data_IF_223086300137
#
_entry.id   IF_223086300137
#
_cell.length_a   1.000
_cell.length_b   1.000
_cell.length_c   1.000
_cell.angle_alpha   90.00
_cell.angle_beta   90.00
_cell.angle_gamma   90.00
#
_symmetry.space_group_name_H-M   'P 1'
#
loop_
_entity.id
_entity.type
_entity.pdbx_description
1 polymer ?
#
# COMPACT_ATOMS: atom_id res chain seq x y z
N UNK A 1 -3.44 -6.51 49.49
CA UNK A 1 -4.87 -6.70 49.56
C UNK A 1 -6.43 -6.00 49.25
N UNK A 2 -6.11 -4.74 50.28
CA UNK A 2 -7.22 -3.70 50.90
C UNK A 2 -6.78 -3.00 49.20
N UNK A 3 -5.68 -2.54 49.02
CA UNK A 3 -5.23 -1.84 47.81
C UNK A 3 -6.03 -1.75 46.40
N UNK A 4 -5.35 -3.26 46.25
CA UNK A 4 -6.14 -3.85 45.13
C UNK A 4 -7.74 -4.06 44.38
N UNK A 5 -8.40 -4.01 45.28
CA UNK A 5 -9.96 -4.25 45.38
C UNK A 5 -10.10 -2.79 45.62
N UNK A 6 -10.15 -2.15 45.89
CA UNK A 6 -9.97 -0.25 46.36
C UNK A 6 -9.96 0.27 44.43
N UNK A 7 -8.91 -0.11 43.72
CA UNK A 7 -8.27 0.15 42.86
C UNK A 7 -9.38 -0.81 41.51
N UNK A 8 -9.65 -1.71 41.34
CA UNK A 8 -11.33 -2.69 40.99
C UNK A 8 -11.85 -2.11 41.06
N UNK A 9 -12.62 -1.78 42.39
CA UNK A 9 -13.85 -0.71 42.41
C UNK A 9 -14.32 0.40 41.88
N UNK A 10 -13.22 1.23 42.15
CA UNK A 10 -12.82 2.50 41.30
C UNK A 10 -12.82 2.28 39.80
N UNK A 11 -12.32 1.15 39.55
CA UNK A 11 -12.07 1.45 37.37
C UNK A 11 -13.33 0.98 36.93
N UNK A 12 -14.14 -0.05 38.02
CA UNK A 12 -15.52 -0.74 38.18
C UNK A 12 -16.85 0.77 37.80
N UNK A 13 -16.73 1.50 38.94
CA UNK A 13 -17.51 3.06 38.94
C UNK A 13 -17.12 3.73 37.83
N UNK A 14 -15.61 3.77 37.32
CA UNK A 14 -15.20 4.68 36.33
C UNK A 14 -16.39 4.34 35.25
N UNK A 15 -16.16 2.59 34.89
CA UNK A 15 -17.03 2.27 33.98
C UNK A 15 -17.92 2.54 33.56
N UNK A 16 -18.74 2.60 34.98
CA UNK A 16 -20.41 2.55 35.25
C UNK A 16 -20.90 3.95 34.43
N UNK A 17 -20.06 4.81 35.25
CA UNK A 17 -20.21 6.71 34.88
C UNK A 17 -20.20 6.72 33.41
N UNK A 18 -18.94 5.87 33.00
CA UNK A 18 -18.57 6.01 31.53
C UNK A 18 -19.34 5.83 30.65
N UNK A 19 -20.08 4.84 31.09
CA UNK A 19 -21.42 4.19 30.14
C UNK A 19 -22.64 4.90 30.39
N UNK A 20 -23.01 5.10 31.40
CA UNK A 20 -23.97 6.44 31.72
C UNK A 20 -24.11 7.58 30.57
N UNK A 21 -22.90 8.02 31.11
CA UNK A 21 -22.60 9.37 29.93
C UNK A 21 -23.06 8.75 28.85
N UNK A 22 -22.71 7.84 27.77
CA UNK A 22 -22.71 7.69 26.51
C UNK A 22 -23.93 6.86 26.59
N UNK A 23 -24.69 6.12 27.47
CA UNK A 23 -25.90 6.41 27.05
C UNK A 23 -26.81 7.46 27.03
N UNK A 24 -26.53 8.51 27.74
CA UNK A 24 -27.15 10.02 27.96
C UNK A 24 -26.92 10.56 26.59
N UNK A 25 -25.72 10.75 25.82
CA UNK A 25 -25.48 11.35 25.06
C UNK A 25 -26.17 10.41 23.46
N UNK A 26 -26.27 9.47 23.56
CA UNK A 26 -27.29 8.50 22.77
C UNK A 26 -28.69 8.89 22.67
N UNK A 27 -29.37 9.64 23.92
CA UNK A 27 -31.08 9.57 24.39
C UNK A 27 -31.16 11.09 23.26
N UNK A 28 -30.40 11.72 23.76
CA UNK A 28 -30.23 13.40 23.07
C UNK A 28 -30.31 13.23 21.69
N UNK A 29 -31.15 14.33 20.73
CA UNK A 29 -30.69 13.89 19.44
C UNK A 29 -29.62 14.88 18.90
N UNK A 30 -28.98 15.70 20.05
CA UNK A 30 -27.46 16.47 19.65
C UNK A 30 -26.86 15.30 19.63
N UNK A 31 -27.26 14.68 21.26
CA UNK A 31 -25.62 13.35 21.19
C UNK A 31 -25.45 12.69 20.24
N UNK A 32 -26.98 12.04 19.75
CA UNK A 32 -26.70 11.28 18.23
C UNK A 32 -26.60 11.83 16.69
N UNK A 33 -26.32 13.12 17.02
CA UNK A 33 -26.16 13.88 15.30
C UNK A 33 -24.71 13.82 16.09
N UNK A 34 -24.11 14.68 17.08
CA UNK A 34 -22.50 14.23 17.42
C UNK A 34 -22.07 12.73 17.20
N UNK A 35 -22.46 11.96 17.18
CA UNK A 35 -22.24 10.38 17.08
C UNK A 35 -21.55 10.29 15.68
N UNK A 36 -23.09 10.07 15.29
CA UNK A 36 -22.98 10.18 13.76
C UNK A 36 -21.86 10.80 12.99
N UNK A 37 -22.60 12.21 13.32
CA UNK A 37 -21.20 12.70 13.05
C UNK A 37 -19.65 12.32 12.91
N UNK A 38 -19.24 12.00 14.19
CA UNK A 38 -17.99 11.36 14.55
C UNK A 38 -17.73 10.00 14.00
N UNK A 39 -18.84 9.08 13.32
CA UNK A 39 -18.98 7.88 13.02
C UNK A 39 -18.64 7.96 11.24
N UNK A 40 -19.46 9.38 10.90
CA UNK A 40 -19.43 9.99 9.57
C UNK A 40 -18.43 10.97 9.19
N UNK A 41 -17.95 11.25 10.10
CA UNK A 41 -16.43 12.17 9.89
C UNK A 41 -15.75 11.15 8.40
N UNK A 42 -15.68 11.21 7.13
CA UNK A 42 -14.53 10.51 6.53
C UNK A 42 -13.52 10.79 7.12
N UNK A 43 -12.73 9.55 7.44
CA UNK A 43 -11.48 9.65 7.95
C UNK A 43 -10.88 10.76 6.36
N UNK A 44 -10.49 11.75 6.96
CA UNK A 44 -10.03 12.51 5.93
C UNK A 44 -8.43 11.57 5.87
N UNK A 45 -8.01 11.12 4.95
CA UNK A 45 -7.05 11.13 4.65
C UNK A 45 -5.97 11.98 4.34
N UNK A 46 -5.38 12.59 5.11
CA UNK A 46 -4.35 13.70 4.70
C UNK A 46 -3.80 13.05 4.23
N UNK A 47 -3.38 13.50 2.84
CA UNK A 47 -2.12 12.98 1.79
C UNK A 47 -1.50 11.78 2.10
N UNK A 48 -2.27 10.82 2.43
CA UNK A 48 -1.68 9.65 1.95
C UNK A 48 -1.67 8.87 1.28
N UNK A 49 -0.17 8.64 0.11
CA UNK A 49 0.04 8.09 -0.92
C UNK A 49 -0.61 6.76 -1.56
N UNK A 50 -1.37 6.72 -2.20
CA UNK A 50 -2.31 5.52 -2.88
C UNK A 50 -1.05 4.53 -2.87
N UNK A 51 0.42 4.65 -3.38
CA UNK A 51 1.50 3.32 -3.17
C UNK A 51 2.01 3.01 -2.05
N UNK A 52 1.59 3.68 -0.92
CA UNK A 52 2.04 3.17 0.08
C UNK A 52 2.44 1.51 0.51
N UNK A 53 1.51 1.25 0.42
CA UNK A 53 1.43 -0.27 0.66
C UNK A 53 2.67 -0.98 -0.08
N UNK A 54 2.32 -0.65 -1.24
CA UNK A 54 3.65 -0.91 -2.45
C UNK A 54 5.11 -0.87 -1.97
N UNK A 55 5.01 0.75 -1.37
CA UNK A 55 6.14 0.88 -1.64
C UNK A 55 6.81 -0.10 -0.26
N UNK A 56 5.93 -0.49 0.89
CA UNK A 56 6.17 -0.60 1.95
C UNK A 56 6.51 -2.61 1.53
N UNK A 57 6.33 -3.17 0.65
CA UNK A 57 6.34 -4.62 0.49
C UNK A 57 7.64 -4.36 -0.40
N UNK A 58 7.78 -3.72 -1.48
CA UNK A 58 9.29 -3.44 -2.02
C UNK A 58 10.34 -3.38 -1.59
N UNK A 59 10.45 -2.46 -0.06
CA UNK A 59 11.31 -2.01 0.72
C UNK A 59 11.63 -3.80 1.34
N UNK A 60 10.92 -4.31 1.61
CA UNK A 60 10.71 -5.96 2.28
C UNK A 60 11.49 -6.49 1.46
N UNK A 61 11.12 -6.86 0.15
CA UNK A 61 12.14 -7.50 -1.00
C UNK A 61 13.25 -7.40 -1.51
N UNK A 62 13.02 -6.36 -1.05
CA UNK A 62 14.78 -5.50 -1.69
C UNK A 62 15.77 -6.43 -1.66
N UNK A 63 16.16 -7.12 -0.16
CA UNK A 63 17.15 -7.86 0.35
C UNK A 63 17.29 -9.30 -0.06
N UNK A 64 15.86 -9.90 -0.54
CA UNK A 64 16.25 -10.70 -0.76
C UNK A 64 16.94 -11.68 -2.01
N UNK A 65 17.89 -12.85 -1.69
CA UNK A 65 18.76 -13.55 -2.15
C UNK A 65 18.67 -14.71 -3.01
N UNK A 66 17.13 -15.05 -3.12
CA UNK A 66 17.05 -16.26 -3.51
C UNK A 66 15.66 -15.95 -4.32
N UNK A 67 16.20 -14.71 -5.05
CA UNK A 67 15.23 -14.52 -6.52
C UNK A 67 16.85 -13.59 -7.38
N UNK A 68 16.89 -14.74 -8.26
CA UNK A 68 17.74 -14.52 -8.98
C UNK A 68 17.10 -14.33 -10.82
N UNK A 69 17.04 -13.20 -11.26
CA UNK A 69 16.40 -13.16 -12.11
C UNK A 69 16.74 -11.77 -12.82
N UNK A 70 16.74 -11.66 -14.06
CA UNK A 70 17.15 -10.39 -15.39
C UNK A 70 15.38 -9.63 -15.66
N UNK A 71 15.59 -8.79 -15.51
CA UNK A 71 14.11 -8.14 -15.11
C UNK A 71 14.09 -6.75 -16.13
N UNK A 72 13.33 -6.34 -17.01
CA UNK A 72 13.28 -5.36 -18.26
C UNK A 72 12.88 -4.06 -17.04
N UNK A 73 14.36 -3.22 -16.82
CA UNK A 73 13.95 -2.02 -15.98
C UNK A 73 14.05 -0.55 -16.61
N UNK A 74 13.02 -0.21 -16.92
CA UNK A 74 12.84 1.21 -17.26
C UNK A 74 13.69 2.33 -16.28
N UNK A 75 14.24 3.36 -17.17
CA UNK A 75 15.19 4.10 -16.70
C UNK A 75 13.68 5.25 -15.65
N UNK A 76 14.75 5.42 -14.60
CA UNK A 76 13.56 7.03 -13.51
C UNK A 76 13.29 7.90 -14.11
N UNK A 77 14.44 8.26 -14.86
CA UNK A 77 14.22 10.09 -15.39
C UNK A 77 13.27 9.76 -17.08
N UNK A 78 12.82 8.51 -17.52
CA UNK A 78 11.69 8.52 -18.68
C UNK A 78 10.71 9.81 -18.79
N UNK A 79 10.26 9.86 -19.98
CA UNK A 79 9.62 11.16 -20.34
C UNK A 79 8.09 10.96 -19.43
N UNK A 80 8.03 12.24 -18.08
CA UNK A 80 6.52 12.08 -17.78
C UNK A 80 5.14 11.65 -19.06
N UNK A 81 5.08 11.54 -19.80
CA UNK A 81 4.06 11.49 -20.77
C UNK A 81 3.94 9.45 -20.92
N UNK A 82 5.26 9.13 -20.86
CA UNK A 82 5.52 7.63 -20.37
C UNK A 82 5.19 6.81 -19.41
N UNK A 83 5.00 7.36 -17.81
CA UNK A 83 4.59 7.48 -16.95
C UNK A 83 3.90 6.04 -16.29
N UNK A 84 2.49 6.23 -17.43
CA UNK A 84 1.80 4.83 -16.74
C UNK A 84 1.95 3.45 -17.74
N UNK A 85 2.70 3.51 -19.04
CA UNK A 85 3.91 2.51 -19.45
C UNK A 85 5.11 1.77 -18.43
N UNK A 86 5.56 2.62 -18.14
CA UNK A 86 6.51 2.69 -17.08
C UNK A 86 5.85 1.64 -15.62
N UNK A 87 4.91 2.57 -15.16
CA UNK A 87 4.32 1.71 -14.28
C UNK A 87 3.92 0.45 -14.91
N UNK A 88 3.13 0.14 -15.89
CA UNK A 88 2.52 -0.95 -16.29
C UNK A 88 4.08 -2.14 -16.53
N UNK A 89 5.07 -1.67 -16.94
CA UNK A 89 5.71 -2.45 -17.19
C UNK A 89 7.26 -3.06 -15.71
N UNK A 90 6.91 -2.62 -15.08
CA UNK A 90 7.16 -2.72 -13.79
C UNK A 90 6.43 -3.73 -13.00
N UNK A 91 5.02 -3.78 -13.14
CA UNK A 91 4.15 -4.55 -12.82
C UNK A 91 4.05 -6.16 -13.43
N UNK A 92 4.31 -5.99 -15.01
CA UNK A 92 4.55 -6.75 -15.96
C UNK A 92 5.66 -7.50 -15.23
N UNK A 93 6.96 -7.09 -15.16
CA UNK A 93 8.55 -8.19 -15.08
C UNK A 93 8.50 -8.52 -13.18
N UNK A 94 6.88 -7.66 -12.26
CA UNK A 94 6.78 -8.32 -11.09
C UNK A 94 5.87 -9.51 -11.44
N UNK A 95 5.63 -9.71 -12.13
CA UNK A 95 4.45 -11.19 -12.32
C UNK A 95 5.59 -11.92 -12.33
N UNK A 96 6.92 -11.96 -13.20
CA UNK A 96 7.99 -12.65 -13.40
C UNK A 96 8.43 -13.06 -12.54
N UNK A 97 8.79 -12.40 -11.67
CA UNK A 97 9.27 -12.60 -10.14
C UNK A 97 8.38 -13.69 -9.49
N UNK A 98 7.34 -13.21 -9.70
CA UNK A 98 6.22 -14.01 -8.78
C UNK A 98 6.30 -15.87 -9.49
N UNK A 99 6.60 -16.02 -10.53
CA UNK A 99 6.08 -17.19 -11.49
C UNK A 99 7.62 -17.62 -10.58
N UNK A 100 8.77 -16.90 -10.99
CA UNK A 100 9.79 -17.84 -10.58
C UNK A 100 9.60 -17.94 -8.65
N UNK A 101 9.35 -16.82 -8.27
CA UNK A 101 9.13 -17.64 -7.03
C UNK A 101 8.35 -18.83 -6.18
N UNK A 102 7.03 -18.94 -7.42
CA UNK A 102 6.86 -20.01 -7.03
C UNK A 102 7.50 -21.67 -7.67
N UNK A 103 8.43 -20.98 -8.73
CA UNK A 103 8.88 -22.58 -8.98
C UNK A 103 10.70 -22.76 -8.07
N UNK A 104 11.11 -22.30 -7.81
CA UNK A 104 11.69 -21.93 -6.72
C UNK A 104 11.83 -21.83 -5.14
N UNK A 105 10.14 -21.69 -4.87
CA UNK A 105 10.07 -21.46 -3.44
C UNK A 105 10.64 -20.32 -2.82
N UNK A 106 10.62 -19.26 -2.90
CA UNK A 106 11.46 -17.78 -2.76
C UNK A 106 10.51 -17.69 -1.42
N UNK A 107 11.24 -17.39 -0.09
CA UNK A 107 10.87 -16.39 0.74
C UNK A 107 9.96 -15.70 1.24
N UNK A 108 10.00 -14.84 -0.07
CA UNK A 108 9.14 -13.49 0.00
C UNK A 108 8.29 -13.43 -1.09
N UNK A 109 7.95 -14.76 -1.48
CA UNK A 109 6.55 -14.89 -2.55
C UNK A 109 5.45 -13.99 -2.17
N UNK A 110 4.70 -14.37 -0.64
CA UNK A 110 4.04 -13.41 -0.06
C UNK A 110 3.82 -12.28 -0.32
N UNK A 111 4.78 -11.74 -0.11
CA UNK A 111 5.32 -9.85 -0.60
C UNK A 111 5.43 -9.79 -1.79
N UNK A 112 5.87 -10.15 -2.59
CA UNK A 112 5.32 -10.55 -4.23
C UNK A 112 3.86 -10.71 -4.49
N UNK A 113 3.27 -11.32 -3.87
CA UNK A 113 2.12 -11.09 -3.91
C UNK A 113 0.96 -10.29 -3.98
N UNK A 114 1.46 -9.31 -2.61
CA UNK A 114 0.65 -8.27 -2.29
C UNK A 114 1.43 -7.01 -3.22
N UNK A 115 2.40 -7.15 -3.72
CA UNK A 115 2.51 -5.95 -4.55
C UNK A 115 1.76 -5.82 -5.39
N UNK A 116 1.34 -6.75 -6.24
CA UNK A 116 1.16 -7.02 -7.30
C UNK A 116 -0.79 -7.28 -7.09
N UNK A 117 -1.33 -7.59 -6.02
CA UNK A 117 -2.35 -7.44 -5.20
C UNK A 117 -3.00 -5.55 -5.08
N UNK A 118 -1.58 -5.32 -4.35
CA UNK A 118 -1.87 -3.99 -3.60
C UNK A 118 -1.71 -2.58 -4.95
N UNK A 119 -0.59 -2.97 -6.06
CA UNK A 119 -0.85 -2.18 -7.14
C UNK A 119 -2.07 -2.17 -8.29
N UNK A 120 -2.75 -3.77 -8.70
CA UNK A 120 -3.93 -3.53 -9.05
C UNK A 120 -5.09 -2.93 -8.59
N UNK A 121 -5.13 -3.15 -7.80
CA UNK A 121 -6.22 -2.24 -6.89
C UNK A 121 -6.14 -0.55 -6.97
N UNK A 122 -5.08 -0.40 -7.40
CA UNK A 122 -4.47 1.14 -7.44
C UNK A 122 -4.43 1.86 -8.96
N UNK A 123 -4.59 0.39 -10.10
CA UNK A 123 -4.76 0.61 -11.05
C UNK A 123 -6.76 0.87 -11.66
N UNK A 124 -7.31 -0.14 -11.39
CA UNK A 124 -8.85 -0.01 -10.96
C UNK A 124 -9.57 1.27 -10.82
N UNK A 125 -9.12 2.03 -9.98
CA UNK A 125 -9.62 3.15 -9.32
C UNK A 125 -9.08 4.20 -10.22
N UNK A 126 -8.12 4.27 -11.47
CA UNK A 126 -7.81 5.33 -12.41
C UNK A 126 -8.15 4.17 -13.98
N UNK A 127 -9.05 4.72 -14.86
CA UNK A 127 -9.40 4.38 -15.55
C UNK A 127 -8.28 4.57 -16.67
N UNK A 128 -7.81 3.81 -17.12
CA UNK A 128 -5.78 3.86 -17.09
C UNK A 128 -5.99 4.19 -19.28
N UNK A 129 -6.61 4.86 -19.46
CA UNK A 129 -6.71 5.28 -21.13
C UNK A 129 -5.21 5.00 -21.40
N UNK A 130 -4.39 3.69 -21.91
CA UNK A 130 -3.34 3.25 -22.10
C UNK A 130 -3.16 4.34 -23.98
N UNK A 131 -2.93 5.45 -23.94
CA UNK A 131 -2.53 6.42 -25.37
C UNK A 131 -1.52 5.91 -25.47
N UNK A 132 -1.14 4.56 -26.09
CA UNK A 132 0.19 4.41 -26.84
C UNK A 132 0.97 5.42 -27.68
N UNK A 133 1.61 6.08 -26.74
CA UNK A 133 1.94 7.63 -27.62
C UNK A 133 3.32 6.58 -28.34
N UNK A 134 3.57 6.64 -29.88
CA UNK A 134 4.27 5.96 -30.79
C UNK A 134 6.34 6.81 -30.23
N UNK A 135 6.11 7.45 -28.66
CA UNK A 135 7.51 7.71 -28.92
C UNK A 135 7.65 7.33 -27.22
N UNK A 136 6.81 6.39 -26.58
CA UNK A 136 7.34 5.65 -25.29
C UNK A 136 8.07 4.64 -25.73
N UNK A 137 9.09 3.76 -25.32
CA UNK A 137 10.23 2.59 -25.23
C UNK A 137 9.09 1.13 -24.82
N UNK A 138 8.89 0.60 -25.42
CA UNK A 138 7.78 -1.17 -25.44
C UNK A 138 8.76 -1.46 -23.69
N UNK A 139 8.39 -2.32 -23.08
CA UNK A 139 9.15 -3.21 -21.72
C UNK A 139 10.58 -3.73 -22.30
N UNK A 140 9.98 -4.29 -23.56
CA UNK A 140 11.79 -5.31 -23.64
C UNK A 140 12.58 -4.02 -24.34
N UNK A 141 12.30 -3.01 -24.60
CA UNK A 141 13.08 -2.76 -25.32
C UNK A 141 13.99 -1.32 -23.93
N UNK A 142 13.66 -1.33 -23.00
CA UNK A 142 14.42 -1.59 -21.82
C UNK A 142 15.76 -2.36 -21.36
N UNK A 143 16.29 -1.90 -20.84
CA UNK A 143 17.96 -2.82 -20.20
C UNK A 143 17.30 -3.84 -19.39
N UNK A 144 17.84 -4.99 -19.30
CA UNK A 144 17.23 -6.04 -18.45
C UNK A 144 18.67 -5.91 -17.41
N UNK A 145 17.88 -5.97 -15.99
CA UNK A 145 19.04 -6.17 -14.66
C UNK A 145 18.47 -7.00 -13.76
N UNK A 146 19.00 -6.82 -12.77
CA UNK A 146 19.43 -8.09 -12.14
C UNK A 146 17.81 -7.40 -10.69
N UNK A 147 17.21 -8.24 -10.29
CA UNK A 147 16.63 -8.18 -9.28
C UNK A 147 17.14 -6.98 -8.16
N UNK A 148 17.89 -6.46 -7.71
CA UNK A 148 18.20 -5.31 -6.72
C UNK A 148 18.37 -4.42 -7.11
N UNK A 149 18.86 -4.37 -8.46
CA UNK A 149 18.83 -2.78 -9.24
C UNK A 149 16.95 -2.49 -10.20
N UNK A 150 16.77 -3.46 -10.02
CA UNK A 150 15.04 -3.11 -10.59
C UNK A 150 14.19 -3.08 -9.66
N UNK A 151 14.30 -3.57 -8.17
CA UNK A 151 13.13 -2.91 -7.14
C UNK A 151 13.94 -1.83 -6.76
N UNK A 152 15.13 -0.88 -7.00
CA UNK A 152 15.44 -0.24 -6.41
C UNK A 152 15.19 0.70 -7.43
N UNK A 153 15.24 0.92 -8.84
CA UNK A 153 14.57 1.49 -9.62
C UNK A 153 13.02 1.63 -9.53
N UNK A 154 12.43 0.52 -8.94
CA UNK A 154 10.90 0.31 -8.93
C UNK A 154 10.13 1.36 -7.64
N UNK A 155 11.12 1.57 -6.65
CA UNK A 155 10.70 2.25 -5.40
C UNK A 155 11.03 3.66 -6.23
N UNK A 156 12.22 4.02 -6.93
CA UNK A 156 12.04 5.32 -7.09
C UNK A 156 10.87 5.90 -8.08
N UNK A 157 10.35 5.26 -8.82
CA UNK A 157 9.33 5.25 -9.87
C UNK A 157 7.83 5.29 -8.86
N UNK A 158 8.12 4.59 -8.12
CA UNK A 158 6.63 4.89 -6.97
C UNK A 158 6.54 6.08 -6.30
N UNK A 159 7.88 6.09 -5.57
CA UNK A 159 8.00 7.29 -4.60
C UNK A 159 7.70 9.12 -5.74
N UNK A 160 7.86 8.56 -7.17
CA UNK A 160 7.25 9.80 -8.10
C UNK A 160 5.93 10.38 -7.58
N UNK A 161 5.16 9.01 -7.96
CA UNK A 161 3.49 9.46 -7.58
C UNK A 161 3.08 9.41 -6.41
N UNK A 162 3.96 9.56 -5.20
CA UNK A 162 3.46 10.28 -4.09
C UNK A 162 3.85 11.32 -3.57
N UNK A 163 4.26 12.16 -5.07
CA UNK A 163 4.59 13.95 -4.61
C UNK A 163 3.49 14.50 -5.50
#
# INVERSE_FOLDING_TARGET
QKTHLKNLCLQYQLHLLLNSHFLGLLKNETGLIIFFLCAYLPKTAAGHCKWTEVLKDLEQIKTSKDIDVSLYTANTDEDVRCRELVMSCFFLEMKVILHECYVTNCSKSQDVFNILKNGNANFENNQMNSTTSKKCKECEEYEEKNFTEFIQNFVKVIQRECK
#
